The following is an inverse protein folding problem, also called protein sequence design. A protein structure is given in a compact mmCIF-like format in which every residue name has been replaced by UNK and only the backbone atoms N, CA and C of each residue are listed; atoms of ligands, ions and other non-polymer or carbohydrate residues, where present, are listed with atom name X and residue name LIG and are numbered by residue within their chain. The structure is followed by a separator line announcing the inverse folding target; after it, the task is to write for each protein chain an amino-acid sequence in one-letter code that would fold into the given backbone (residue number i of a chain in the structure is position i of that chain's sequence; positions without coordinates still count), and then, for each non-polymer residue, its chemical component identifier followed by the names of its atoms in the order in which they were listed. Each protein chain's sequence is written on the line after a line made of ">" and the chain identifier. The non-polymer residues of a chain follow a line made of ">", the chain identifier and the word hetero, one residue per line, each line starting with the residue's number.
data_IF_861139983977
#
_entry.id   IF_861139983977
#
_cell.length_a   1.000
_cell.length_b   1.000
_cell.length_c   1.000
_cell.angle_alpha   90.00
_cell.angle_beta   90.00
_cell.angle_gamma   90.00
#
_symmetry.space_group_name_H-M   'P 1'
#
loop_
_entity.id
_entity.type
_entity.pdbx_description
1 polymer ?
#
# COMPACT_ATOMS: atom_id res chain seq x y z
N UNK A 1 7.55 -8.90 -0.78
CA UNK A 1 7.93 -9.03 0.53
C UNK A 1 9.32 -8.63 1.03
N UNK A 2 9.43 -7.83 2.05
CA UNK A 2 11.23 -7.78 2.31
C UNK A 2 11.07 -8.13 4.08
N UNK A 3 10.27 -8.61 4.55
CA UNK A 3 9.85 -9.68 5.96
C UNK A 3 9.75 -11.25 5.60
N UNK A 4 9.94 -11.88 4.32
CA UNK A 4 9.39 -13.10 4.34
C UNK A 4 8.01 -13.35 4.69
N UNK A 5 7.40 -12.17 4.71
CA UNK A 5 5.60 -12.76 4.55
C UNK A 5 5.10 -12.70 3.77
N UNK A 6 4.09 -13.21 3.57
CA UNK A 6 2.84 -13.22 1.68
C UNK A 6 2.13 -12.08 2.19
N UNK A 7 2.37 -11.48 0.94
CA UNK A 7 1.81 -10.33 0.67
C UNK A 7 0.35 -10.14 0.97
N UNK A 8 -0.34 -11.48 1.09
CA UNK A 8 -2.20 -11.53 1.72
C UNK A 8 -2.66 -10.51 2.92
N UNK A 9 -3.63 -9.58 2.74
CA UNK A 9 -3.99 -9.30 3.80
C UNK A 9 -4.64 -10.35 4.93
N UNK A 10 -4.76 -10.45 6.17
CA UNK A 10 -5.43 -11.40 6.72
C UNK A 10 -5.31 -10.69 8.56
N UNK A 11 -6.02 -11.18 8.91
CA UNK A 11 -7.01 -10.88 10.48
C UNK A 11 -5.41 -11.83 11.09
N UNK A 12 -5.22 -10.84 12.82
CA UNK A 12 -4.16 -10.91 13.13
C UNK A 12 -2.41 -10.96 12.76
N UNK A 13 -2.51 -10.42 11.33
CA UNK A 13 -1.41 -10.09 10.36
C UNK A 13 -0.61 -8.73 10.99
N UNK A 14 0.48 -8.62 10.40
CA UNK A 14 0.89 -6.84 11.02
C UNK A 14 0.17 -6.10 10.25
N UNK A 15 -0.31 -4.85 10.68
CA UNK A 15 -1.10 -3.89 10.19
C UNK A 15 -0.09 -2.85 9.07
N UNK A 16 0.78 -3.78 8.49
CA UNK A 16 1.69 -2.94 7.51
C UNK A 16 0.99 -2.71 6.41
N UNK A 17 0.17 -1.71 6.08
CA UNK A 17 -0.81 -1.36 4.89
C UNK A 17 -0.79 -0.25 3.96
N UNK A 18 -0.67 0.03 2.38
CA UNK A 18 -1.12 0.97 2.06
C UNK A 18 -2.52 1.11 1.36
N UNK A 19 -2.76 2.41 1.21
CA UNK A 19 -4.71 2.50 1.36
C UNK A 19 -3.98 3.10 -0.30
N UNK A 20 -4.75 2.84 -1.05
CA UNK A 20 -4.51 3.44 -2.87
C UNK A 20 -5.77 3.97 -3.01
N UNK A 21 -5.75 5.41 -4.02
CA UNK A 21 -6.98 6.11 -4.04
C UNK A 21 -7.62 5.08 -5.55
N UNK A 22 -7.02 4.11 -6.66
CA UNK A 22 -7.09 3.61 -7.54
C UNK A 22 -6.41 2.04 -7.46
N UNK A 23 -7.06 1.24 -8.35
CA UNK A 23 -6.12 0.05 -8.62
C UNK A 23 -4.95 -0.04 -9.39
N UNK A 24 -4.11 -0.85 -8.68
CA UNK A 24 -2.53 -0.22 -8.65
C UNK A 24 -2.43 -0.87 -10.26
N UNK A 25 -2.94 -2.22 -10.60
CA UNK A 25 -3.62 -2.81 -12.27
C UNK A 25 -3.68 -2.15 -13.01
N UNK A 26 -4.18 -0.61 -12.72
CA UNK A 26 -4.74 0.66 -14.06
C UNK A 26 -3.03 1.21 -14.16
N UNK A 27 -2.34 1.40 -13.49
CA UNK A 27 -1.05 2.07 -13.65
C UNK A 27 0.25 1.52 -13.78
N UNK A 28 0.07 -0.29 -14.45
CA UNK A 28 1.08 -1.01 -14.94
C UNK A 28 1.90 -0.61 -16.23
N UNK A 29 1.11 -0.34 -16.96
CA UNK A 29 1.44 0.04 -18.53
C UNK A 29 1.61 1.37 -18.71
N UNK A 30 1.25 2.43 -17.62
CA UNK A 30 1.85 3.98 -17.78
C UNK A 30 3.23 4.24 -16.93
N UNK A 31 4.00 4.59 -18.32
CA UNK A 31 5.10 4.77 -17.94
C UNK A 31 5.36 6.01 -16.76
N UNK A 32 6.13 5.49 -15.43
CA UNK A 32 6.22 5.98 -14.38
C UNK A 32 4.69 6.04 -13.27
N UNK A 33 3.94 5.06 -13.57
CA UNK A 33 2.42 5.34 -12.93
C UNK A 33 2.39 4.60 -11.81
N UNK A 34 3.20 3.42 -11.53
CA UNK A 34 3.46 3.02 -10.19
C UNK A 34 4.37 4.33 -9.32
N UNK A 35 4.91 4.95 -10.03
CA UNK A 35 6.08 6.19 -8.59
C UNK A 35 4.98 7.15 -8.27
N UNK A 36 4.14 7.50 -9.69
CA UNK A 36 3.04 8.60 -9.26
C UNK A 36 1.82 7.59 -8.40
N UNK A 37 1.97 6.45 -8.15
CA UNK A 37 0.25 6.11 -7.70
C UNK A 37 -0.34 7.18 -6.44
N UNK A 38 -1.29 7.63 -6.63
CA UNK A 38 -1.86 7.83 -5.44
C UNK A 38 -2.44 6.87 -3.95
N UNK A 39 -1.60 7.50 -3.03
CA UNK A 39 -1.81 6.86 -1.64
C UNK A 39 -2.61 7.87 -1.26
N UNK A 40 -3.57 7.21 -0.59
CA UNK A 40 -4.38 7.76 0.61
C UNK A 40 -4.08 7.62 1.96
N UNK A 41 -3.11 6.81 2.23
CA UNK A 41 -2.45 7.11 3.46
C UNK A 41 -1.34 5.33 3.56
N UNK A 42 -0.62 5.24 4.54
CA UNK A 42 0.22 4.27 4.96
C UNK A 42 0.00 3.99 6.28
N UNK A 43 -0.29 2.45 6.56
CA UNK A 43 0.27 2.30 7.88
C UNK A 43 0.94 1.24 8.30
N UNK A 44 2.28 1.52 9.28
CA UNK A 44 2.58 0.37 10.12
C UNK A 44 3.06 0.41 11.03
N UNK A 45 2.64 -1.27 11.33
CA UNK A 45 2.38 -1.91 12.86
C UNK A 45 1.10 -1.47 13.63
N UNK A 46 -0.09 -0.79 12.69
CA UNK A 46 -0.97 -0.44 13.15
C UNK A 46 -0.99 0.97 13.10
N UNK A 47 0.35 1.66 13.14
CA UNK A 47 0.17 3.12 12.76
C UNK A 47 0.17 4.00 11.67
N UNK A 48 -0.54 4.90 11.24
CA UNK A 48 -0.75 6.00 10.44
C UNK A 48 0.71 6.74 11.15
N UNK A 49 1.64 6.16 9.72
CA UNK A 49 2.94 7.19 9.25
C UNK A 49 3.09 8.15 8.30
N UNK A 50 1.49 7.99 7.41
CA UNK A 50 1.25 8.77 6.53
C UNK A 50 -0.50 8.84 6.16
N UNK A 51 -1.08 9.97 6.34
CA UNK A 51 -2.81 10.02 5.20
C UNK A 51 -3.19 11.53 4.73
N UNK A 52 -4.07 11.71 4.19
CA UNK A 52 -4.34 12.46 3.69
C UNK A 52 -5.37 12.70 4.90
N UNK A 53 -6.11 13.68 4.81
CA UNK A 53 -7.17 14.45 5.69
C UNK A 53 -8.31 15.06 4.89
#
# INVERSE_FOLDING_TARGET
>A
STDGRPLAVAAGGPADLAVLDVDPDDQVDAPGGLRAMPVAGTMLAGRWTHRGF
#
